data_IF_402169761547
#
_entry.id   IF_402169761547
#
_cell.length_a   1.000
_cell.length_b   1.000
_cell.length_c   1.000
_cell.angle_alpha   90.00
_cell.angle_beta   90.00
_cell.angle_gamma   90.00
#
_symmetry.space_group_name_H-M   'P 1'
#
loop_
_entity.id
_entity.type
_entity.pdbx_description
1 polymer ?
#
# COMPACT_ATOMS: atom_id res chain seq x y z
N UNK A 1 -5.37 85.85 29.79
CA UNK A 1 -5.05 84.76 30.35
C UNK A 1 -3.93 84.10 29.23
N UNK A 2 -2.82 84.40 29.15
CA UNK A 2 -1.98 84.57 28.40
C UNK A 2 -0.43 84.00 28.81
N UNK A 3 0.40 83.37 28.15
CA UNK A 3 1.70 82.89 28.44
C UNK A 3 1.87 81.84 29.62
N UNK A 4 2.00 80.55 29.57
CA UNK A 4 3.35 79.65 30.11
C UNK A 4 3.00 78.13 29.21
N UNK A 5 4.50 78.33 28.56
CA UNK A 5 5.33 77.13 28.29
C UNK A 5 4.74 76.04 27.32
N UNK A 6 5.33 75.81 26.24
CA UNK A 6 5.99 76.36 25.79
C UNK A 6 7.36 75.62 25.83
N UNK A 7 7.70 74.09 26.31
CA UNK A 7 8.58 73.27 26.60
C UNK A 7 8.47 72.19 26.44
N UNK A 8 7.90 71.79 25.34
CA UNK A 8 8.08 70.02 25.20
C UNK A 8 8.27 69.22 23.87
N UNK A 9 8.68 70.08 22.50
CA UNK A 9 8.69 69.68 21.13
C UNK A 9 9.96 70.03 20.51
N UNK A 10 11.03 69.56 21.42
CA UNK A 10 12.31 69.88 20.38
C UNK A 10 13.61 68.69 21.48
N UNK A 11 13.08 67.51 22.11
CA UNK A 11 14.15 66.56 22.26
C UNK A 11 12.92 65.33 22.48
N UNK A 12 13.57 64.92 21.51
CA UNK A 12 13.38 63.32 21.05
C UNK A 12 13.87 63.24 19.47
N UNK A 13 14.96 63.94 19.14
CA UNK A 13 15.52 63.74 17.79
C UNK A 13 17.47 63.50 17.89
N UNK A 14 17.45 62.00 18.74
CA UNK A 14 18.62 61.56 18.74
C UNK A 14 18.71 60.26 19.76
N UNK A 15 18.05 59.48 19.44
CA UNK A 15 18.39 57.97 19.46
C UNK A 15 17.77 56.83 18.39
N UNK A 16 18.58 56.74 17.60
CA UNK A 16 18.60 56.31 16.19
C UNK A 16 20.14 56.04 15.59
N UNK A 17 20.77 55.30 16.10
CA UNK A 17 21.89 55.34 15.50
C UNK A 17 22.85 53.67 16.63
N UNK A 18 22.43 52.51 16.33
CA UNK A 18 23.25 51.64 16.90
C UNK A 18 23.81 51.11 15.53
N UNK A 19 25.44 51.11 15.90
CA UNK A 19 26.04 51.05 14.68
C UNK A 19 26.41 49.43 14.40
N UNK A 20 25.60 48.82 13.28
CA UNK A 20 26.31 47.60 12.63
C UNK A 20 27.46 47.38 12.18
N UNK A 21 28.11 46.89 13.43
CA UNK A 21 29.39 46.01 13.02
C UNK A 21 29.48 44.76 12.18
N UNK A 22 30.15 45.62 10.39
CA UNK A 22 30.28 44.20 9.42
C UNK A 22 31.37 43.17 10.51
N UNK A 23 31.28 42.37 10.95
CA UNK A 23 32.23 41.47 11.04
C UNK A 23 32.14 40.82 9.77
N UNK A 24 33.28 40.66 8.81
CA UNK A 24 33.78 39.79 7.84
C UNK A 24 34.07 38.66 8.69
N UNK A 25 33.58 37.59 8.88
CA UNK A 25 33.96 36.49 8.62
C UNK A 25 34.26 35.95 7.76
N UNK A 26 35.27 35.80 7.23
CA UNK A 26 36.35 34.51 5.91
C UNK A 26 35.71 33.26 6.47
N UNK A 27 35.14 32.81 5.32
CA UNK A 27 34.97 30.92 5.30
C UNK A 27 36.06 30.73 4.76
N UNK A 28 36.20 29.57 5.50
CA UNK A 28 36.96 28.39 5.58
C UNK A 28 36.46 27.77 4.25
N UNK A 29 37.87 27.08 3.57
CA UNK A 29 37.02 26.61 2.45
C UNK A 29 35.93 24.98 2.87
N UNK A 30 35.32 25.20 2.56
CA UNK A 30 34.42 23.96 2.54
C UNK A 30 35.07 22.59 2.45
N UNK A 31 35.66 21.61 2.96
CA UNK A 31 36.12 20.39 2.89
C UNK A 31 35.09 19.58 2.40
N UNK A 32 35.03 18.70 0.69
CA UNK A 32 34.20 18.56 -0.08
C UNK A 32 33.36 17.33 0.84
N UNK A 33 32.52 17.23 1.55
CA UNK A 33 31.61 15.88 1.49
C UNK A 33 30.65 15.90 -0.05
N UNK A 34 31.09 15.58 -0.58
CA UNK A 34 30.56 14.80 -1.75
C UNK A 34 29.06 14.11 -1.48
N UNK A 35 28.17 14.83 -1.50
CA UNK A 35 26.82 14.46 -0.95
C UNK A 35 26.92 12.77 -1.85
N UNK A 36 26.19 11.88 -0.79
CA UNK A 36 25.97 11.02 -1.12
C UNK A 36 24.58 11.31 -2.60
N UNK A 37 24.80 10.78 -3.58
CA UNK A 37 24.26 10.91 -4.71
C UNK A 37 22.73 10.36 -4.49
N UNK A 38 21.13 10.63 -4.34
CA UNK A 38 20.28 9.89 -4.20
C UNK A 38 19.84 9.32 -6.03
N UNK A 39 19.05 8.84 -6.18
CA UNK A 39 18.52 8.37 -7.59
C UNK A 39 17.32 8.30 -6.83
N UNK A 40 15.78 9.17 -7.44
CA UNK A 40 14.38 8.55 -7.31
C UNK A 40 13.61 7.69 -8.07
N UNK A 41 13.77 6.69 -7.36
CA UNK A 41 12.84 4.99 -8.04
C UNK A 41 11.35 5.24 -7.37
N UNK A 42 10.80 6.12 -9.03
CA UNK A 42 9.51 6.42 -8.68
C UNK A 42 8.29 4.95 -9.13
N UNK A 43 8.80 3.74 -9.26
CA UNK A 43 8.23 2.44 -9.47
C UNK A 43 7.98 2.04 -8.16
N UNK A 44 8.68 2.30 -6.95
CA UNK A 44 8.64 1.75 -5.67
C UNK A 44 8.74 2.45 -4.87
N UNK A 45 8.46 3.67 -4.79
CA UNK A 45 8.49 5.03 -4.01
C UNK A 45 9.53 5.09 -2.94
N UNK A 46 10.75 5.23 -3.40
CA UNK A 46 12.13 5.11 -2.85
C UNK A 46 13.45 6.09 -3.70
N UNK A 47 13.92 6.12 -2.62
CA UNK A 47 15.00 7.07 -2.85
C UNK A 47 16.12 5.73 -3.10
N UNK A 48 17.14 5.81 -3.74
CA UNK A 48 18.03 4.83 -4.06
C UNK A 48 19.53 5.40 -3.66
N UNK A 49 20.44 4.72 -2.98
CA UNK A 49 21.88 5.08 -2.74
C UNK A 49 22.83 3.58 -2.86
N UNK A 50 23.94 3.87 -3.12
CA UNK A 50 24.77 2.38 -3.39
C UNK A 50 24.51 1.75 -2.38
N UNK A 51 24.10 2.22 -0.59
CA UNK A 51 23.92 1.54 0.40
C UNK A 51 23.15 0.77 1.05
N UNK A 52 21.68 1.93 0.69
CA UNK A 52 20.38 1.37 1.06
C UNK A 52 19.73 1.83 0.44
N UNK A 53 18.12 1.42 0.60
CA UNK A 53 16.64 2.32 0.17
C UNK A 53 16.07 2.91 0.93
N UNK A 54 15.73 4.31 0.57
CA UNK A 54 15.18 4.92 1.34
C UNK A 54 13.20 5.44 0.90
N UNK A 55 11.90 4.70 1.14
CA UNK A 55 10.78 4.00 0.77
C UNK A 55 10.23 5.38 1.61
N UNK A 56 9.50 6.00 0.85
CA UNK A 56 8.90 7.46 1.24
C UNK A 56 7.46 6.95 1.97
N UNK A 57 7.00 7.50 3.06
CA UNK A 57 5.90 6.92 3.50
C UNK A 57 4.78 8.30 3.77
N UNK A 58 5.54 9.23 3.15
CA UNK A 58 4.67 10.66 2.83
C UNK A 58 3.41 10.22 1.67
N UNK A 59 2.62 9.82 1.70
CA UNK A 59 1.72 9.88 1.01
C UNK A 59 0.64 11.30 0.88
N UNK A 60 0.47 11.63 -0.99
CA UNK A 60 -0.34 12.69 -1.12
C UNK A 60 0.05 14.36 -0.70
N UNK A 61 1.40 13.94 -1.05
CA UNK A 61 1.91 15.51 -0.85
C UNK A 61 2.04 16.43 -1.97
N UNK A 62 1.94 15.90 -2.92
CA UNK A 62 1.76 16.76 -4.42
C UNK A 62 -0.13 16.41 -4.94
N UNK A 63 -0.44 17.65 -5.24
CA UNK A 63 -1.47 17.28 -5.89
C UNK A 63 -2.17 16.82 -7.18
N UNK A 64 -3.22 16.38 -7.32
CA UNK A 64 -3.51 15.52 -8.14
C UNK A 64 -3.63 16.14 -9.77
N UNK A 65 -2.27 15.72 -10.66
CA UNK A 65 -1.78 16.80 -12.13
C UNK A 65 -2.91 16.85 -12.61
N UNK A 66 -3.33 17.50 -13.76
CA UNK A 66 -4.11 18.28 -14.28
C UNK A 66 -4.42 17.22 -15.81
N UNK A 67 -3.77 15.97 -15.94
CA UNK A 67 -4.08 15.20 -17.12
C UNK A 67 -4.51 14.15 -17.06
N UNK A 68 -5.25 13.97 -17.57
CA UNK A 68 -6.30 13.02 -17.79
C UNK A 68 -6.26 11.44 -18.52
N UNK A 69 -6.02 10.33 -17.92
CA UNK A 69 -6.06 9.57 -19.04
C UNK A 69 -7.23 8.35 -18.98
N UNK A 70 -6.99 7.23 -19.62
CA UNK A 70 -7.87 5.90 -19.77
C UNK A 70 -6.72 5.20 -19.18
N UNK A 71 -7.59 3.90 -18.73
CA UNK A 71 -7.09 3.35 -17.89
C UNK A 71 -8.52 2.31 -17.12
N UNK A 72 -8.00 1.31 -16.51
CA UNK A 72 -8.92 0.29 -15.62
C UNK A 72 -8.30 0.58 -14.07
N UNK A 73 -9.50 0.00 -13.56
CA UNK A 73 -9.61 -0.29 -12.13
C UNK A 73 -10.33 -1.33 -11.84
N UNK A 74 -9.09 -2.40 -10.68
CA UNK A 74 -10.25 -3.89 -10.50
C UNK A 74 -9.78 -3.19 -9.11
N UNK A 75 -11.48 -3.34 -7.99
CA UNK A 75 -11.87 -2.81 -7.14
C UNK A 75 -12.61 -4.04 -6.41
N UNK A 76 -12.66 -4.32 -5.12
CA UNK A 76 -13.81 -5.01 -4.07
C UNK A 76 -14.53 -3.94 -3.35
N UNK A 77 -15.88 -4.56 -3.10
CA UNK A 77 -16.39 -3.71 -1.93
C UNK A 77 -16.22 -4.59 -0.76
N UNK A 78 -16.04 -4.17 0.43
CA UNK A 78 -15.84 -4.51 1.80
C UNK A 78 -17.09 -4.03 2.53
N UNK A 79 -17.32 -4.30 3.19
CA UNK A 79 -18.03 -4.59 4.52
C UNK A 79 -17.54 -4.91 5.63
N UNK A 80 -17.37 -3.95 6.77
CA UNK A 80 -17.49 -3.95 7.88
C UNK A 80 -18.02 -3.39 9.29
N UNK A 81 -17.72 -3.39 10.13
CA UNK A 81 -19.19 -3.32 11.37
C UNK A 81 -19.20 -1.42 10.97
N UNK A 82 -20.47 -1.20 10.62
CA UNK A 82 -21.05 0.19 10.63
C UNK A 82 -20.85 0.88 9.07
N UNK A 83 -20.13 0.41 8.08
CA UNK A 83 -19.45 0.90 7.31
C UNK A 83 -19.23 0.01 6.20
N UNK A 84 -18.69 0.39 4.48
CA UNK A 84 -18.49 -0.41 3.97
C UNK A 84 -17.49 0.44 2.75
N UNK A 85 -16.62 0.06 2.21
CA UNK A 85 -15.83 0.62 1.20
C UNK A 85 -15.21 -0.19 0.18
N UNK A 86 -14.93 0.63 -1.00
CA UNK A 86 -14.56 0.28 -2.36
C UNK A 86 -12.78 0.58 -2.26
N UNK A 87 -12.48 -1.01 -2.18
CA UNK A 87 -11.08 -0.89 -2.07
C UNK A 87 -10.10 -1.39 -3.57
N UNK A 88 -9.08 -0.56 -3.57
CA UNK A 88 -8.56 -0.51 -5.32
C UNK A 88 -7.64 -1.40 -4.71
N UNK A 89 -7.56 -2.60 -5.76
CA UNK A 89 -7.18 -3.68 -5.55
C UNK A 89 -5.52 -3.20 -6.34
N UNK A 90 -6.02 -2.96 -7.81
CA UNK A 90 -5.07 -2.41 -9.17
C UNK A 90 -5.66 -1.64 -9.83
N UNK A 91 -4.49 -1.03 -10.34
CA UNK A 91 -4.71 0.29 -11.36
C UNK A 91 -4.21 -0.16 -12.91
N UNK A 92 -4.58 -0.43 -13.76
CA UNK A 92 -4.14 -0.55 -14.87
C UNK A 92 -3.96 0.82 -16.22
N UNK A 93 -2.77 0.71 -16.45
CA UNK A 93 -2.60 2.18 -17.58
C UNK A 93 -2.57 1.68 -19.10
N UNK A 94 -3.62 2.47 -19.39
CA UNK A 94 -4.04 2.36 -20.93
C UNK A 94 -5.33 1.50 -20.97
N UNK A 95 -6.01 1.54 -22.02
CA UNK A 95 -7.26 0.90 -22.43
C UNK A 95 -6.93 -0.69 -22.64
N UNK A 96 -5.35 -1.15 -22.82
CA UNK A 96 -4.60 -2.52 -22.97
C UNK A 96 -4.41 -2.62 -21.64
N UNK A 97 -4.13 -1.99 -20.87
CA UNK A 97 -4.04 -1.95 -19.42
C UNK A 97 -2.54 -3.05 -19.57
N UNK A 98 -1.39 -2.53 -19.95
CA UNK A 98 -0.34 -3.11 -20.36
C UNK A 98 0.86 -3.05 -18.92
N UNK A 99 0.67 -1.64 -18.15
CA UNK A 99 1.12 -1.30 -17.05
C UNK A 99 0.22 -1.64 -15.93
N UNK A 100 0.74 -2.20 -14.74
CA UNK A 100 -0.17 -1.40 -13.05
C UNK A 100 0.71 -0.48 -12.37
N UNK A 101 -0.08 0.10 -11.53
CA UNK A 101 0.16 0.76 -10.20
C UNK A 101 -0.61 -0.14 -9.04
N UNK A 102 0.34 -0.64 -8.27
CA UNK A 102 -0.18 -0.79 -6.76
C UNK A 102 -0.65 0.32 -6.10
N UNK A 103 -1.81 0.83 -5.74
CA UNK A 103 -2.45 1.59 -4.61
C UNK A 103 -1.13 1.68 -3.53
N UNK A 104 -0.92 2.99 -2.63
CA UNK A 104 -0.19 2.87 -1.35
C UNK A 104 -1.28 2.84 -0.61
N UNK A 105 -1.85 4.19 -0.72
CA UNK A 105 -2.95 4.71 -0.06
C UNK A 105 -4.46 5.20 -0.65
N UNK A 106 -5.67 5.60 0.16
CA UNK A 106 -6.49 6.18 -0.40
C UNK A 106 -7.34 6.50 0.34
N UNK A 107 -8.78 7.35 -0.14
CA UNK A 107 -9.18 7.83 0.59
C UNK A 107 -10.44 7.62 0.64
N UNK A 108 -11.79 7.61 1.15
CA UNK A 108 -13.00 7.31 1.45
C UNK A 108 -13.46 7.67 -0.54
N UNK A 109 -14.34 6.61 -0.63
CA UNK A 109 -15.29 6.90 -1.91
C UNK A 109 -16.13 7.93 -2.30
N UNK A 110 -15.92 8.66 -3.41
CA UNK A 110 -16.91 9.56 -3.39
C UNK A 110 -18.12 9.12 -4.51
N UNK A 111 -19.50 8.55 -3.98
CA UNK A 111 -20.10 7.80 -4.95
C UNK A 111 -21.23 8.70 -5.47
N UNK A 112 -21.79 9.07 -6.27
CA UNK A 112 -22.65 9.90 -6.29
C UNK A 112 -23.60 9.53 -8.00
N UNK A 113 -25.16 9.79 -7.80
CA UNK A 113 -25.80 9.04 -8.48
C UNK A 113 -26.27 10.24 -9.43
N UNK A 114 -25.80 10.76 -10.85
CA UNK A 114 -26.34 11.56 -10.98
C UNK A 114 -27.82 11.78 -11.89
N UNK A 115 -28.06 10.32 -12.37
CA UNK A 115 -29.69 10.02 -12.94
C UNK A 115 -29.63 8.78 -12.59
N UNK A 116 -30.89 7.82 -12.93
CA UNK A 116 -31.41 6.89 -12.90
C UNK A 116 -30.29 5.76 -13.01
N UNK A 117 -29.94 5.86 -14.40
CA UNK A 117 -28.76 5.19 -14.92
C UNK A 117 -27.33 5.34 -14.79
N UNK A 118 -27.27 6.49 -14.41
CA UNK A 118 -25.77 6.84 -14.17
C UNK A 118 -25.23 6.98 -12.75
N UNK A 119 -24.36 6.34 -12.03
CA UNK A 119 -23.54 5.85 -10.75
C UNK A 119 -22.21 6.24 -10.78
N UNK A 120 -21.55 7.22 -10.66
CA UNK A 120 -19.97 7.30 -10.84
C UNK A 120 -19.61 7.35 -9.03
N UNK A 121 -18.24 6.29 -9.25
CA UNK A 121 -17.47 7.00 -8.64
C UNK A 121 -16.11 7.36 -8.35
N UNK A 122 -15.83 8.32 -7.60
CA UNK A 122 -14.65 9.24 -7.11
C UNK A 122 -13.88 8.44 -6.48
N UNK A 123 -12.25 8.30 -6.45
CA UNK A 123 -11.47 7.58 -5.43
C UNK A 123 -10.47 8.15 -5.42
N UNK A 124 -9.70 8.81 -4.79
CA UNK A 124 -8.32 9.51 -4.82
C UNK A 124 -7.50 8.78 -4.12
N UNK A 125 -6.58 8.45 -4.81
CA UNK A 125 -5.23 6.95 -4.44
C UNK A 125 -3.64 7.18 -4.80
N UNK A 126 -3.53 7.37 -3.93
CA UNK A 126 -1.80 7.81 -3.50
C UNK A 126 -1.14 6.60 -4.17
N UNK A 127 -0.32 7.10 -4.82
CA UNK A 127 1.32 6.06 -5.38
C UNK A 127 2.25 6.77 -5.16
N UNK A 128 3.32 5.99 -5.64
CA UNK A 128 4.92 6.31 -5.69
C UNK A 128 5.19 7.81 -5.81
N UNK A 129 6.10 8.46 -4.87
CA UNK A 129 6.78 9.80 -4.78
C UNK A 129 5.92 11.10 -4.26
N UNK A 130 4.93 10.35 -3.69
CA UNK A 130 4.06 11.49 -3.01
C UNK A 130 2.83 11.75 -3.82
N UNK A 131 2.41 11.63 -5.24
CA UNK A 131 1.22 11.84 -6.05
C UNK A 131 0.28 10.85 -5.47
N UNK A 132 -0.87 12.09 -5.68
CA UNK A 132 -2.26 11.52 -6.25
C UNK A 132 -3.09 11.08 -6.98
N UNK A 133 -3.49 10.46 -7.22
CA UNK A 133 -4.50 9.88 -8.83
C UNK A 133 -5.81 10.12 -8.22
N UNK A 134 -6.59 10.82 -9.00
CA UNK A 134 -8.08 10.50 -8.74
C UNK A 134 -8.62 9.64 -9.94
N UNK A 135 -9.11 8.65 -9.78
CA UNK A 135 -9.60 7.54 -10.28
C UNK A 135 -11.08 7.65 -10.51
N UNK A 136 -11.82 8.31 -11.75
CA UNK A 136 -13.21 8.33 -11.80
C UNK A 136 -13.84 6.73 -12.36
N UNK A 137 -14.71 6.18 -12.30
CA UNK A 137 -15.39 5.03 -12.89
C UNK A 137 -16.82 5.22 -13.00
N UNK A 138 -17.61 4.17 -13.67
CA UNK A 138 -19.64 4.65 -13.57
C UNK A 138 -19.53 3.53 -13.79
N UNK A 139 -20.84 2.86 -13.11
CA UNK A 139 -21.60 1.87 -13.11
C UNK A 139 -21.77 0.99 -14.26
N UNK A 140 -22.14 1.82 -15.57
CA UNK A 140 -22.30 1.22 -17.05
C UNK A 140 -20.56 1.09 -17.40
N UNK A 141 -19.52 1.28 -16.66
CA UNK A 141 -17.72 1.18 -17.00
C UNK A 141 -17.61 -0.16 -16.43
N UNK A 142 -18.24 -0.84 -16.34
CA UNK A 142 -18.21 -2.71 -15.56
C UNK A 142 -17.61 -3.35 -16.98
N UNK A 143 -16.43 -3.97 -16.78
CA UNK A 143 -16.26 -4.67 -17.70
C UNK A 143 -16.47 -6.32 -17.09
N UNK A 144 -16.11 -7.13 -16.24
CA UNK A 144 -16.32 -8.12 -15.49
C UNK A 144 -16.65 -8.03 -14.31
N UNK A 145 -17.18 -9.05 -13.83
CA UNK A 145 -17.36 -9.55 -12.25
C UNK A 145 -16.65 -11.05 -12.16
N UNK A 146 -15.46 -10.77 -11.44
CA UNK A 146 -13.85 -11.72 -11.02
C UNK A 146 -14.12 -12.93 -10.11
N UNK A 147 -13.79 -13.38 -10.16
CA UNK A 147 -13.81 -15.09 -9.45
C UNK A 147 -13.60 -14.82 -8.02
N UNK A 148 -12.74 -13.41 -7.64
CA UNK A 148 -12.19 -13.23 -6.80
C UNK A 148 -13.25 -11.99 -5.68
N UNK A 149 -14.29 -11.97 -6.55
CA UNK A 149 -15.41 -11.02 -6.04
C UNK A 149 -15.13 -9.77 -6.51
N UNK A 150 -14.11 -9.45 -6.56
CA UNK A 150 -13.55 -7.86 -7.23
C UNK A 150 -14.22 -7.87 -8.83
N UNK A 151 -14.71 -6.79 -9.17
CA UNK A 151 -14.72 -5.99 -10.47
C UNK A 151 -13.71 -5.75 -11.07
N UNK A 152 -13.78 -5.40 -12.63
CA UNK A 152 -12.82 -4.53 -13.21
C UNK A 152 -13.68 -3.76 -13.76
N UNK A 153 -13.36 -2.35 -14.35
CA UNK A 153 -13.95 -1.20 -14.62
C UNK A 153 -12.77 -0.27 -15.39
N UNK A 154 -13.68 -0.15 -16.79
CA UNK A 154 -13.04 1.20 -17.35
C UNK A 154 -12.96 2.32 -16.69
N UNK A 155 -12.03 3.33 -16.32
CA UNK A 155 -11.99 4.48 -15.47
C UNK A 155 -10.85 5.82 -16.46
N UNK A 156 -11.26 6.29 -15.84
CA UNK A 156 -10.30 7.73 -15.93
C UNK A 156 -9.25 8.21 -15.09
N UNK A 157 -8.57 8.13 -15.28
CA UNK A 157 -6.96 8.66 -14.15
C UNK A 157 -6.78 9.90 -14.73
N UNK A 158 -6.84 10.74 -13.57
CA UNK A 158 -6.07 11.95 -13.15
C UNK A 158 -5.03 12.08 -12.60
N UNK A 159 -3.60 12.41 -13.10
CA UNK A 159 -2.52 12.58 -12.35
C UNK A 159 -1.53 12.98 -12.94
N UNK A 160 -0.37 12.73 -12.99
CA UNK A 160 0.78 13.56 -13.27
C UNK A 160 0.89 13.25 -14.98
N UNK A 161 1.48 14.34 -15.89
CA UNK A 161 1.95 13.65 -17.15
C UNK A 161 2.68 12.66 -17.55
N UNK A 162 3.81 12.14 -16.84
CA UNK A 162 4.28 11.13 -16.84
C UNK A 162 3.90 9.38 -15.59
N UNK A 163 2.68 9.96 -15.56
CA UNK A 163 1.99 8.60 -14.81
C UNK A 163 2.68 7.02 -15.22
N UNK A 164 3.18 6.76 -16.35
CA UNK A 164 4.30 5.45 -16.16
C UNK A 164 5.30 5.21 -16.24
N UNK A 165 5.62 6.28 -15.92
CA UNK A 165 6.92 6.40 -14.78
C UNK A 165 6.89 5.96 -13.62
N UNK A 166 5.47 5.75 -13.07
CA UNK A 166 5.24 5.61 -11.52
C UNK A 166 4.66 4.02 -11.94
N UNK A 167 4.83 3.12 -13.04
CA UNK A 167 4.17 1.94 -13.22
C UNK A 167 4.51 0.90 -11.84
N UNK A 168 3.75 0.24 -11.12
CA UNK A 168 4.75 -0.69 -10.04
C UNK A 168 5.01 -1.80 -11.04
N UNK A 169 4.48 -2.24 -12.14
CA UNK A 169 5.15 -3.48 -13.02
C UNK A 169 4.35 -2.95 -14.43
N UNK A 170 4.53 -4.83 -15.29
CA UNK A 170 4.02 -4.38 -16.48
C UNK A 170 2.45 -5.77 -15.99
N UNK A 171 1.67 -5.58 -17.15
CA UNK A 171 0.25 -6.57 -16.89
C UNK A 171 -0.07 -6.64 -18.30
N UNK A 172 -1.24 -7.41 -18.60
CA UNK A 172 -1.79 -7.90 -20.12
C UNK A 172 -2.71 -8.60 -19.15
N UNK A 173 -4.02 -8.25 -19.99
CA UNK A 173 -5.40 -8.95 -20.32
C UNK A 173 -4.68 -10.25 -20.73
N UNK A 174 -5.36 -11.14 -19.88
CA UNK A 174 -5.48 -12.36 -20.33
C UNK A 174 -6.79 -13.51 -21.15
N UNK A 175 -6.87 -14.43 -21.33
CA UNK A 175 -8.14 -14.88 -21.42
C UNK A 175 -9.46 -14.14 -20.92
N UNK A 176 -10.60 -13.94 -21.79
CA UNK A 176 -11.63 -13.53 -21.37
C UNK A 176 -11.33 -12.20 -20.49
N UNK A 177 -10.24 -11.47 -20.43
CA UNK A 177 -9.66 -10.17 -20.30
C UNK A 177 -9.44 -9.98 -18.73
N UNK A 178 -9.50 -11.06 -17.73
CA UNK A 178 -8.81 -11.28 -16.56
C UNK A 178 -7.29 -10.55 -16.54
N UNK A 179 -6.78 -9.75 -15.74
CA UNK A 179 -5.94 -9.12 -15.40
C UNK A 179 -4.68 -9.65 -15.08
N UNK A 180 -3.42 -9.93 -15.62
CA UNK A 180 -2.51 -10.68 -15.33
C UNK A 180 -1.56 -9.53 -14.92
N UNK A 181 -1.13 -9.40 -13.76
CA UNK A 181 0.19 -8.52 -13.45
C UNK A 181 1.44 -9.32 -13.11
N UNK A 182 2.60 -8.95 -13.58
CA UNK A 182 3.78 -9.53 -13.43
C UNK A 182 5.01 -9.32 -11.90
N UNK A 183 4.96 -10.39 -11.42
CA UNK A 183 5.21 -10.47 -9.84
C UNK A 183 6.72 -11.23 -10.20
N UNK A 184 7.35 -11.24 -8.80
CA UNK A 184 8.70 -11.79 -8.80
C UNK A 184 8.42 -12.76 -7.63
N UNK A 185 9.42 -14.07 -7.47
CA UNK A 185 9.98 -15.03 -5.69
C UNK A 185 11.19 -15.08 -6.08
N UNK A 186 11.62 -14.65 -4.61
CA UNK A 186 13.01 -14.56 -4.61
C UNK A 186 12.91 -15.11 -3.86
N UNK A 187 14.86 -16.17 -3.80
CA UNK A 187 15.39 -17.30 -3.74
C UNK A 187 16.54 -17.48 -3.77
N UNK A 188 17.55 -18.93 -3.37
CA UNK A 188 18.52 -18.68 -3.71
C UNK A 188 18.93 -19.34 -5.02
N UNK A 189 19.56 -19.66 -5.88
CA UNK A 189 20.46 -20.22 -7.27
C UNK A 189 19.61 -21.40 -7.35
N UNK A 190 19.85 -22.24 -6.78
CA UNK A 190 19.72 -23.37 -6.35
C UNK A 190 18.37 -23.68 -6.32
N UNK A 191 17.14 -22.80 -5.63
CA UNK A 191 16.31 -23.09 -5.44
C UNK A 191 15.46 -22.37 -6.80
N UNK A 192 15.78 -21.23 -7.08
CA UNK A 192 15.80 -21.07 -7.98
C UNK A 192 15.00 -21.97 -9.54
N UNK A 193 16.75 -22.67 -9.72
CA UNK A 193 16.66 -24.02 -10.73
C UNK A 193 16.13 -25.18 -10.57
N UNK A 194 15.46 -25.12 -9.66
CA UNK A 194 14.57 -26.49 -9.03
C UNK A 194 13.47 -25.73 -9.39
N UNK A 195 12.86 -24.76 -9.02
CA UNK A 195 11.33 -24.24 -9.65
C UNK A 195 11.05 -24.45 -11.01
N UNK A 196 12.37 -23.45 -11.27
CA UNK A 196 11.74 -23.58 -12.53
C UNK A 196 12.11 -24.86 -13.91
N UNK A 197 12.56 -25.70 -13.05
CA UNK A 197 12.49 -27.41 -13.56
C UNK A 197 11.10 -28.28 -13.12
N UNK A 198 10.65 -27.70 -11.97
CA UNK A 198 9.37 -28.43 -11.71
C UNK A 198 8.62 -27.78 -11.81
N UNK A 199 8.32 -26.89 -12.35
CA UNK A 199 6.98 -25.84 -13.13
C UNK A 199 6.42 -25.95 -11.26
N UNK A 200 6.68 -25.69 -10.17
CA UNK A 200 5.68 -25.47 -9.11
C UNK A 200 6.45 -24.45 -7.94
N UNK A 201 5.95 -24.27 -7.30
CA UNK A 201 6.31 -23.30 -5.81
C UNK A 201 5.73 -24.52 -4.53
N UNK A 202 6.79 -24.47 -3.79
CA UNK A 202 6.13 -25.25 -2.05
C UNK A 202 5.54 -23.81 -1.53
N UNK A 203 4.24 -24.27 -1.10
CA UNK A 203 3.58 -23.13 -0.09
C UNK A 203 4.05 -23.17 0.92
N UNK A 204 3.74 -22.19 1.94
CA UNK A 204 4.46 -21.89 3.19
C UNK A 204 3.06 -22.35 4.80
N UNK A 205 3.27 -22.87 5.50
CA UNK A 205 2.18 -22.81 6.57
C UNK A 205 2.21 -21.51 7.15
N UNK A 206 2.75 -20.24 6.79
CA UNK A 206 3.28 -19.11 7.70
C UNK A 206 2.26 -18.10 7.18
N UNK A 207 1.60 -17.40 8.15
CA UNK A 207 0.84 -16.45 8.00
C UNK A 207 2.01 -14.48 7.27
N UNK A 208 1.72 -13.43 7.45
CA UNK A 208 2.51 -12.77 6.95
C UNK A 208 3.48 -12.18 7.88
N UNK A 209 2.96 -12.50 9.21
CA UNK A 209 4.17 -12.05 10.46
C UNK A 209 5.34 -13.29 10.13
N UNK A 210 5.04 -14.45 10.17
CA UNK A 210 5.98 -15.69 9.76
C UNK A 210 6.69 -15.90 10.93
N UNK A 211 6.54 -15.69 12.00
CA UNK A 211 7.28 -16.27 13.24
C UNK A 211 6.62 -17.11 14.41
N UNK A 212 5.10 -16.88 14.49
CA UNK A 212 4.43 -17.12 15.74
C UNK A 212 4.03 -19.05 15.65
N UNK A 213 2.14 -18.86 15.02
CA UNK A 213 2.09 -20.02 15.01
C UNK A 213 1.61 -19.97 12.78
N UNK A 214 1.58 -21.68 12.84
CA UNK A 214 1.83 -21.94 11.94
C UNK A 214 -0.03 -22.07 11.01
N UNK A 215 -0.87 -22.00 10.36
CA UNK A 215 -2.00 -21.95 9.25
C UNK A 215 -2.10 -23.57 9.33
N UNK A 216 -3.29 -23.86 9.67
CA UNK A 216 -3.89 -25.16 9.77
C UNK A 216 -4.82 -25.59 8.33
N UNK A 217 -5.55 -24.10 8.19
CA UNK A 217 -6.15 -24.69 6.71
C UNK A 217 -6.04 -23.80 5.66
N UNK A 218 -5.34 -23.26 5.41
CA UNK A 218 -4.44 -22.66 4.23
C UNK A 218 -3.25 -22.88 4.53
N UNK A 219 -2.10 -22.57 3.19
CA UNK A 219 -0.68 -22.46 2.97
C UNK A 219 -0.34 -21.37 1.82
N UNK A 220 0.82 -20.66 1.86
CA UNK A 220 1.17 -19.70 1.11
C UNK A 220 1.96 -19.83 0.13
N UNK A 221 2.42 -19.19 -1.55
CA UNK A 221 3.63 -19.28 -2.11
C UNK A 221 3.30 -17.85 -2.01
N UNK A 222 4.29 -16.96 -1.70
CA UNK A 222 4.85 -15.40 -1.67
C UNK A 222 5.56 -14.71 -2.53
N UNK A 223 5.02 -14.06 -3.20
CA UNK A 223 5.23 -13.12 -4.65
C UNK A 223 5.70 -11.06 -4.10
N UNK A 224 6.16 -10.64 -4.97
CA UNK A 224 6.62 -9.07 -4.90
C UNK A 224 6.79 -8.39 -6.17
N UNK A 225 6.48 -7.15 -6.06
CA UNK A 225 6.74 -6.57 -7.70
C UNK A 225 8.06 -6.48 -7.69
N UNK A 226 8.49 -6.33 -6.58
CA UNK A 226 9.97 -5.64 -6.54
C UNK A 226 11.22 -6.99 -7.55
N UNK A 227 11.70 -6.39 -8.47
CA UNK A 227 12.17 -7.19 -9.46
C UNK A 227 13.48 -7.64 -8.72
N UNK A 228 14.17 -7.19 -7.74
CA UNK A 228 15.20 -7.44 -6.49
C UNK A 228 15.31 -7.08 -5.41
N UNK A 229 15.75 -7.99 -4.29
CA UNK A 229 16.08 -7.24 -2.97
C UNK A 229 17.33 -7.17 -2.83
N UNK A 230 18.19 -6.41 -2.45
CA UNK A 230 19.14 -5.48 -2.44
C UNK A 230 19.51 -5.50 -1.27
N UNK A 231 19.22 -4.46 0.13
CA UNK A 231 19.12 -4.42 1.20
C UNK A 231 17.95 -4.73 2.23
N UNK A 232 18.18 -4.72 3.44
CA UNK A 232 17.20 -4.81 4.98
C UNK A 232 16.03 -3.98 4.41
N UNK A 233 15.99 -2.72 3.88
CA UNK A 233 14.70 -1.96 3.75
C UNK A 233 13.79 -2.91 2.75
N UNK A 234 14.31 -2.96 1.78
CA UNK A 234 13.58 -3.96 0.83
C UNK A 234 13.06 -5.34 1.21
N UNK A 235 13.59 -5.97 1.84
CA UNK A 235 12.71 -6.76 3.18
C UNK A 235 11.53 -6.47 3.79
N UNK A 236 11.92 -5.46 4.38
CA UNK A 236 10.88 -4.62 5.26
C UNK A 236 9.39 -4.18 4.45
N UNK A 237 9.59 -4.00 3.43
CA UNK A 237 8.74 -3.95 2.03
C UNK A 237 8.02 -5.01 2.36
N UNK A 238 8.23 -6.58 2.43
CA UNK A 238 7.59 -8.01 2.44
C UNK A 238 8.08 -8.31 3.71
N UNK A 239 7.57 -7.79 4.59
CA UNK A 239 7.43 -8.31 6.31
C UNK A 239 9.09 -9.22 6.62
N UNK A 240 9.80 -8.61 6.01
CA UNK A 240 11.18 -9.60 6.56
C UNK A 240 12.17 -8.30 6.61
N UNK A 241 13.20 -8.85 7.95
CA UNK A 241 13.99 -7.97 8.27
C UNK A 241 14.54 -8.57 8.64
N UNK A 242 16.85 -8.27 8.55
CA UNK A 242 18.04 -8.85 9.04
C UNK A 242 17.71 -9.28 10.36
N UNK A 243 17.34 -8.49 11.41
CA UNK A 243 17.38 -8.67 12.66
C UNK A 243 15.55 -9.13 13.06
N UNK A 244 15.20 -9.62 11.98
CA UNK A 244 13.76 -10.39 12.75
C UNK A 244 12.76 -8.97 13.48
N UNK A 245 13.16 -8.01 12.96
CA UNK A 245 11.93 -7.16 13.95
C UNK A 245 11.71 -5.83 13.10
N UNK A 246 10.31 -5.03 12.42
CA UNK A 246 10.29 -3.70 12.36
C UNK A 246 8.94 -2.42 13.21
N UNK A 247 9.83 -1.92 13.35
CA UNK A 247 9.11 -0.35 13.84
C UNK A 247 7.75 0.07 13.37
N UNK A 248 6.62 0.03 14.02
CA UNK A 248 5.71 0.30 13.60
C UNK A 248 4.68 1.44 14.45
N UNK A 249 4.71 2.83 14.20
CA UNK A 249 3.86 3.92 14.78
C UNK A 249 3.04 4.27 14.67
N UNK A 250 1.87 4.24 15.69
CA UNK A 250 0.44 4.57 15.79
C UNK A 250 0.46 6.18 15.37
N UNK A 251 -1.25 6.38 14.94
CA UNK A 251 -1.48 7.61 14.20
C UNK A 251 -1.25 8.65 15.60
N UNK A 252 -0.81 9.84 15.49
CA UNK A 252 -0.86 11.13 15.87
C UNK A 252 0.35 11.11 16.72
N UNK A 253 0.93 10.13 16.71
CA UNK A 253 2.98 10.44 17.32
C UNK A 253 3.86 10.95 16.64
N UNK A 254 4.53 11.61 17.00
CA UNK A 254 5.83 12.12 16.09
C UNK A 254 6.91 12.01 17.21
N UNK A 255 7.69 10.92 16.55
CA UNK A 255 9.09 10.37 17.49
C UNK A 255 9.87 12.34 17.20
N UNK A 256 10.63 12.09 18.11
CA UNK A 256 11.41 12.65 18.75
C UNK A 256 12.57 12.90 17.48
N UNK A 257 13.55 14.25 17.27
CA UNK A 257 14.45 14.00 15.43
C UNK A 257 15.97 12.89 16.17
N UNK A 258 15.96 13.30 17.64
CA UNK A 258 16.85 12.00 18.42
C UNK A 258 16.53 11.05 19.29
N UNK A 259 16.50 9.63 18.96
CA UNK A 259 16.38 8.55 19.96
C UNK A 259 17.25 8.35 20.85
N UNK A 260 17.05 8.25 22.29
CA UNK A 260 18.23 7.86 23.37
C UNK A 260 17.90 6.75 22.75
N UNK A 261 18.86 5.54 23.89
CA UNK A 261 19.16 4.33 23.42
C UNK A 261 17.91 4.32 24.12
N UNK A 262 17.16 4.09 25.77
CA UNK A 262 15.72 3.56 26.21
C UNK A 262 14.70 4.24 25.17
N UNK A 263 14.87 4.60 23.96
CA UNK A 263 13.65 5.31 23.07
C UNK A 263 11.95 3.87 23.62
N UNK A 264 12.84 2.75 23.42
CA UNK A 264 12.04 1.72 22.94
C UNK A 264 10.96 1.57 24.27
N UNK A 265 11.46 1.57 25.55
CA UNK A 265 10.75 1.48 26.37
C UNK A 265 10.09 2.59 26.82
N UNK A 266 10.80 4.21 26.22
CA UNK A 266 9.84 5.38 26.63
C UNK A 266 8.69 5.11 26.00
N UNK A 267 8.78 5.07 24.46
CA UNK A 267 8.03 5.19 23.73
C UNK A 267 6.85 3.59 23.44
N UNK A 268 7.28 2.95 23.97
CA UNK A 268 6.54 1.51 24.05
C UNK A 268 4.74 1.16 23.89
N UNK A 269 3.84 2.27 24.50
CA UNK A 269 2.43 3.10 24.23
C UNK A 269 2.58 3.41 22.66
N UNK A 270 3.48 3.68 22.00
CA UNK A 270 3.21 4.46 20.37
C UNK A 270 4.04 4.12 19.54
N UNK A 271 5.23 3.62 19.87
CA UNK A 271 6.01 1.96 18.51
C UNK A 271 5.73 1.32 19.12
N UNK A 272 5.11 0.07 18.17
CA UNK A 272 4.90 -1.22 18.22
C UNK A 272 6.43 -1.51 17.72
N UNK A 273 6.92 -2.27 18.53
CA UNK A 273 7.88 -3.04 17.47
C UNK A 273 7.76 -4.48 17.19
N UNK A 274 7.07 -5.23 15.98
CA UNK A 274 6.64 -6.08 15.78
C UNK A 274 7.77 -7.14 15.28
N UNK A 275 7.80 -8.30 15.57
CA UNK A 275 8.35 -9.73 15.47
C UNK A 275 8.27 -9.92 14.07
N UNK A 276 8.85 -10.14 12.76
CA UNK A 276 8.90 -10.63 11.58
C UNK A 276 9.78 -11.66 11.24
N UNK A 277 9.48 -12.31 10.05
CA UNK A 277 10.25 -13.52 9.35
C UNK A 277 12.05 -12.75 9.37
N UNK A 278 12.70 -13.64 10.19
CA UNK A 278 14.47 -13.12 10.24
C UNK A 278 14.70 -13.70 8.43
N UNK A 279 15.13 -12.58 7.76
CA UNK A 279 15.80 -12.52 6.64
C UNK A 279 16.85 -12.03 5.93
N UNK A 280 18.10 -12.25 5.34
CA UNK A 280 19.13 -11.27 4.74
C UNK A 280 19.27 -11.26 3.21
N UNK A 281 18.83 -10.03 2.71
CA UNK A 281 19.13 -10.02 1.33
C UNK A 281 20.03 -11.18 0.49
N UNK A 282 21.16 -11.94 0.89
CA UNK A 282 22.49 -12.97 0.26
C UNK A 282 21.19 -13.93 0.31
N UNK A 283 19.99 -14.21 0.85
CA UNK A 283 19.25 -15.08 0.79
C UNK A 283 18.30 -15.10 -0.04
N UNK A 284 18.39 -14.59 -0.98
CA UNK A 284 17.14 -13.78 -2.24
C UNK A 284 18.25 -13.29 -3.52
N UNK A 285 18.90 -13.80 -3.47
CA UNK A 285 19.51 -13.35 -5.21
C UNK A 285 19.46 -13.87 -6.16
N UNK A 286 18.48 -14.71 -6.19
CA UNK A 286 17.56 -15.48 -7.52
C UNK A 286 16.30 -15.06 -7.47
N UNK A 287 15.91 -14.68 -8.74
CA UNK A 287 14.56 -14.36 -8.95
C UNK A 287 13.44 -15.19 -10.25
N UNK A 288 12.41 -15.76 -9.42
CA UNK A 288 11.80 -15.86 -10.78
C UNK A 288 10.79 -14.77 -11.44
N UNK A 289 10.88 -14.58 -12.09
CA UNK A 289 9.33 -13.54 -13.15
C UNK A 289 8.10 -14.79 -13.64
N UNK A 290 7.04 -14.15 -13.54
CA UNK A 290 5.66 -14.60 -13.39
C UNK A 290 4.67 -13.77 -13.94
N UNK A 291 4.02 -14.33 -14.64
CA UNK A 291 2.24 -13.59 -14.79
C UNK A 291 1.75 -14.85 -13.73
N UNK A 292 1.05 -13.65 -13.42
CA UNK A 292 0.12 -13.89 -12.20
C UNK A 292 -1.42 -13.75 -12.09
N UNK A 293 -2.16 -14.16 -12.57
CA UNK A 293 -3.55 -13.90 -11.95
C UNK A 293 -3.83 -13.02 -11.55
N UNK A 294 -4.38 -12.08 -11.51
CA UNK A 294 -4.52 -10.94 -10.40
C UNK A 294 -5.72 -11.25 -9.33
N UNK A 295 -6.70 -12.40 -9.82
CA UNK A 295 -8.09 -13.06 -9.25
C UNK A 295 -7.27 -13.95 -8.04
N UNK A 296 -6.11 -14.81 -8.12
CA UNK A 296 -5.68 -15.71 -7.26
C UNK A 296 -5.13 -15.30 -6.41
N UNK A 297 -4.65 -14.05 -6.13
CA UNK A 297 -4.18 -13.29 -5.26
C UNK A 297 -5.29 -13.13 -3.90
N UNK A 298 -4.45 -13.51 -2.89
CA UNK A 298 -5.47 -12.71 -1.73
C UNK A 298 -5.79 -11.49 -1.61
N UNK A 299 -6.52 -11.05 -1.11
CA UNK A 299 -6.88 -9.49 -0.46
C UNK A 299 -6.00 -9.61 0.50
N UNK A 300 -5.35 -8.21 0.45
CA UNK A 300 -4.38 -7.39 0.80
C UNK A 300 -5.13 -6.66 1.79
N UNK A 301 -4.58 -6.54 2.75
CA UNK A 301 -4.94 -6.34 4.70
C UNK A 301 -4.96 -4.67 4.13
N UNK A 302 -5.99 -3.80 5.07
CA UNK A 302 -5.25 -2.20 5.21
C UNK A 302 -5.53 -1.88 6.21
N UNK A 303 -4.43 -0.90 6.68
CA UNK A 303 -4.90 0.43 7.60
C UNK A 303 -5.64 1.27 7.63
N UNK A 304 -6.73 1.90 8.89
CA UNK A 304 -7.43 2.59 8.76
C UNK A 304 -6.55 3.62 9.56
N UNK A 305 -6.96 5.07 8.99
CA UNK A 305 -5.58 6.37 10.00
C UNK A 305 -7.56 7.13 10.29
N UNK A 306 -7.17 7.46 11.62
CA UNK A 306 -8.32 8.30 11.95
C UNK A 306 -7.70 9.49 12.83
N UNK A 307 -7.12 10.36 12.48
CA UNK A 307 -6.28 11.49 12.90
C UNK A 307 -7.08 12.81 13.61
N UNK A 308 -8.58 12.63 13.28
CA UNK A 308 -9.36 13.37 13.48
C UNK A 308 -9.29 14.43 12.11
N UNK A 309 -9.04 14.19 10.94
CA UNK A 309 -9.27 14.78 9.73
C UNK A 309 -10.19 13.78 8.88
N UNK A 310 -9.76 13.86 7.42
CA UNK A 310 -10.86 12.57 6.47
C UNK A 310 -10.55 11.73 6.95
N UNK A 311 -10.68 10.37 7.42
CA UNK A 311 -10.25 9.15 7.46
C UNK A 311 -9.26 8.50 5.67
N UNK A 312 -8.64 7.92 5.87
CA UNK A 312 -7.87 7.01 4.76
C UNK A 312 -7.42 5.48 5.45
N UNK A 313 -7.35 5.23 4.06
CA UNK A 313 -6.62 3.90 4.18
C UNK A 313 -5.48 3.71 3.43
N UNK A 314 -4.29 3.12 4.06
CA UNK A 314 -3.33 2.62 3.63
C UNK A 314 -2.98 0.63 3.56
N UNK A 315 -2.21 0.72 2.34
CA UNK A 315 -1.66 -0.85 1.96
C UNK A 315 -0.10 -1.09 3.22
N UNK A 316 -0.56 -1.40 4.53
CA UNK A 316 0.69 -1.72 5.28
C UNK A 316 1.65 -2.30 4.23
N UNK A 317 1.65 -3.46 3.30
CA UNK A 317 2.43 -4.40 3.12
C UNK A 317 2.05 -4.23 1.00
N UNK A 318 1.65 -2.64 0.42
CA UNK A 318 1.17 -3.15 -0.84
C UNK A 318 2.30 -4.21 -1.46
N UNK A 319 4.16 -4.24 -1.44
CA UNK A 319 4.63 -5.26 -1.84
C UNK A 319 4.39 -6.51 -1.68
N UNK A 320 3.64 -7.24 -0.81
CA UNK A 320 3.48 -8.54 -0.51
C UNK A 320 2.22 -8.99 -1.24
N UNK A 321 2.38 -9.74 -2.31
CA UNK A 321 1.05 -10.53 -2.87
C UNK A 321 1.31 -12.08 -2.50
N UNK A 322 0.62 -12.52 -2.30
CA UNK A 322 0.46 -14.21 -2.17
C UNK A 322 -0.82 -14.81 -2.39
N UNK A 323 -0.41 -16.14 -2.92
CA UNK A 323 -1.62 -17.00 -3.80
C UNK A 323 -1.79 -18.31 -2.06
N UNK A 324 -2.57 -18.16 -1.86
CA UNK A 324 -3.85 -19.27 -1.08
C UNK A 324 -3.77 -20.36 -1.68
N UNK A 325 -3.21 -21.97 -0.63
CA UNK A 325 -3.56 -23.33 -1.08
C UNK A 325 -4.32 -23.96 -0.29
N UNK A 326 -4.58 -24.86 -0.11
CA UNK A 326 -5.26 -26.02 0.78
C UNK A 326 -3.96 -26.73 0.84
N UNK A 327 -3.88 -26.59 2.32
CA UNK A 327 -2.49 -27.32 3.30
C UNK A 327 -2.15 -28.60 2.13
N UNK A 328 -0.69 -28.25 1.58
CA UNK A 328 0.11 -29.75 1.44
C UNK A 328 0.16 -29.46 -0.19
N UNK A 329 -0.82 -28.43 -1.08
CA UNK A 329 -0.89 -28.60 -2.35
C UNK A 329 0.22 -27.23 -2.90
N UNK A 330 0.53 -26.98 -4.16
CA UNK A 330 1.65 -26.73 -4.34
C UNK A 330 1.12 -25.21 -5.35
N UNK A 331 1.63 -24.03 -5.77
CA UNK A 331 0.90 -23.17 -7.05
C UNK A 331 1.78 -23.54 -8.23
N UNK A 332 1.13 -23.91 -9.27
CA UNK A 332 2.08 -24.29 -11.01
C UNK A 332 1.96 -23.34 -11.51
N UNK A 333 2.57 -22.98 -12.56
CA UNK A 333 2.19 -22.30 -13.46
C UNK A 333 2.57 -23.00 -14.63
N UNK A 334 2.41 -22.19 -15.99
CA UNK A 334 2.50 -23.07 -17.36
C UNK A 334 4.08 -23.08 -18.31
N UNK A 335 4.31 -23.24 -19.28
CA UNK A 335 5.30 -23.30 -20.14
C UNK A 335 5.66 -21.53 -20.45
N UNK A 336 5.14 -20.44 -20.23
CA UNK A 336 5.17 -19.14 -20.45
C UNK A 336 5.58 -18.49 -19.07
N UNK A 337 5.60 -19.35 -18.05
CA UNK A 337 5.99 -18.88 -16.33
C UNK A 337 4.56 -18.05 -16.33
N UNK A 338 3.19 -18.83 -16.64
CA UNK A 338 1.69 -17.88 -15.73
C UNK A 338 1.43 -19.09 -14.91
N UNK A 339 0.68 -18.12 -13.74
CA UNK A 339 -0.13 -18.80 -12.77
C UNK A 339 -1.03 -18.20 -13.20
N UNK A 340 -2.31 -19.32 -13.71
CA UNK A 340 -3.72 -19.26 -13.77
C UNK A 340 -4.95 -19.90 -12.42
N UNK A 341 -5.67 -19.81 -12.02
CA UNK A 341 -6.56 -19.88 -11.25
C UNK A 341 -6.43 -21.50 -11.53
N UNK A 342 -6.36 -22.66 -10.29
CA UNK A 342 -6.50 -23.91 -10.18
C UNK A 342 -7.58 -24.08 -9.16
N UNK A 343 -7.80 -25.56 -9.39
CA UNK A 343 -8.67 -25.99 -7.78
C UNK A 343 -8.61 -25.83 -6.39
N UNK A 344 -7.55 -26.43 -6.66
CA UNK A 344 -6.90 -25.76 -4.76
C UNK A 344 -6.33 -24.33 -4.74
N UNK A 345 -6.59 -23.74 -5.44
CA UNK A 345 -6.21 -22.11 -4.33
C UNK A 345 -7.46 -22.05 -4.11
N UNK A 346 -6.89 -21.90 -2.64
CA UNK A 346 -7.94 -20.68 -1.67
C UNK A 346 -7.99 -19.51 -1.76
N UNK A 347 -8.89 -18.86 -1.59
CA UNK A 347 -8.76 -17.38 -1.27
C UNK A 347 -10.04 -17.05 0.07
N UNK A 348 -9.82 -16.17 0.91
CA UNK A 348 -10.53 -15.69 1.70
C UNK A 348 -11.29 -14.35 1.33
N UNK A 349 -12.60 -14.27 1.93
CA UNK A 349 -12.97 -13.67 1.53
C UNK A 349 -13.22 -12.24 2.47
N UNK A 350 -12.43 -12.52 3.06
CA UNK A 350 -12.06 -11.05 4.51
C UNK A 350 -11.13 -10.47 4.34
N UNK A 351 -10.34 -9.75 4.28
CA UNK A 351 -9.60 -8.86 4.56
C UNK A 351 -9.59 -8.18 6.51
N UNK A 352 -7.69 -8.21 6.89
CA UNK A 352 -8.05 -7.36 7.89
C UNK A 352 -7.96 -6.01 7.95
N UNK A 353 -8.61 -5.62 9.01
CA UNK A 353 -8.17 -3.56 8.79
C UNK A 353 -7.35 -3.42 10.00
N UNK A 354 -6.80 -2.53 10.22
CA UNK A 354 -5.98 -2.62 11.48
C UNK A 354 -6.38 -1.14 11.81
N UNK A 355 -6.74 -0.41 12.87
CA UNK A 355 -6.84 1.02 13.66
C UNK A 355 -5.36 1.28 13.59
N UNK A 356 -5.52 1.91 13.10
CA UNK A 356 -3.48 2.61 13.42
C UNK A 356 -3.69 3.80 14.81
N UNK A 357 -4.79 3.92 15.01
CA UNK A 357 -4.97 4.72 16.06
C UNK A 357 -4.52 3.73 17.43
N UNK A 358 -4.28 2.81 17.50
CA UNK A 358 -4.33 1.94 18.47
C UNK A 358 -3.02 0.75 18.29
N UNK A 359 -2.65 0.20 19.23
CA UNK A 359 -1.22 -0.60 19.15
C UNK A 359 -1.60 -1.92 17.98
N UNK A 360 -2.69 -2.14 18.47
CA UNK A 360 -3.33 -3.68 18.10
C UNK A 360 -4.02 -3.69 17.02
N UNK A 361 -4.62 -2.45 16.50
CA UNK A 361 -4.93 -2.04 15.39
C UNK A 361 -3.47 -2.27 14.35
N UNK A 362 -2.74 -1.64 14.97
CA UNK A 362 -1.06 -1.67 13.98
C UNK A 362 -0.99 -2.75 14.12
N UNK A 363 -0.81 -3.93 15.04
CA UNK A 363 -0.41 -5.18 14.78
C UNK A 363 -1.19 -6.33 13.97
N UNK A 364 -2.42 -5.73 13.54
CA UNK A 364 -3.68 -6.58 13.20
C UNK A 364 -3.19 -7.13 11.81
N UNK A 365 -2.60 -6.55 10.84
CA UNK A 365 -2.30 -6.83 9.87
C UNK A 365 -0.96 -8.04 9.51
N UNK A 366 -0.22 -7.82 10.43
CA UNK A 366 0.74 -9.22 10.58
C UNK A 366 0.19 -10.21 11.46
N UNK A 367 -0.54 -9.60 12.79
CA UNK A 367 -1.26 -10.57 13.92
C UNK A 367 -2.77 -11.40 13.30
N UNK A 368 -2.51 -11.59 11.67
CA UNK A 368 -3.92 -12.26 11.40
C UNK A 368 -4.36 -13.67 12.32
N UNK A 369 -3.75 -14.01 13.22
CA UNK A 369 -4.14 -14.90 14.36
C UNK A 369 -4.91 -14.43 15.63
N UNK A 370 -5.07 -13.43 15.89
CA UNK A 370 -5.57 -12.49 17.29
C UNK A 370 -6.37 -11.60 16.59
N UNK A 371 -6.67 -11.40 15.55
CA UNK A 371 -7.47 -10.03 15.18
C UNK A 371 -9.30 -10.44 15.25
N UNK A 372 -9.73 -9.77 15.39
CA UNK A 372 -11.24 -9.65 14.79
C UNK A 372 -10.95 -8.77 13.78
N UNK A 373 -10.75 -7.52 13.64
CA UNK A 373 -11.10 -6.67 12.88
C UNK A 373 -10.56 -6.65 11.07
N UNK A 374 -11.77 -7.17 10.27
CA UNK A 374 -12.20 -8.00 9.34
C UNK A 374 -13.08 -7.01 8.42
N UNK A 375 -13.16 -6.94 7.11
CA UNK A 375 -13.65 -6.22 6.09
C UNK A 375 -14.29 -7.34 5.14
N UNK A 376 -15.44 -8.01 4.99
CA UNK A 376 -16.04 -9.34 4.48
C UNK A 376 -16.18 -9.03 2.56
N UNK A 377 -15.70 -9.54 2.03
CA UNK A 377 -15.74 -9.12 0.62
C UNK A 377 -17.62 -9.41 0.14
N UNK A 378 -18.21 -8.48 -0.54
CA UNK A 378 -19.15 -8.29 -1.58
C UNK A 378 -19.05 -9.19 -2.38
N UNK A 379 -20.35 -10.13 -2.88
CA UNK A 379 -19.82 -10.51 -3.93
C UNK A 379 -20.97 -10.56 -5.16
N UNK A 380 -20.82 -9.68 -6.50
CA UNK A 380 -22.39 -9.20 -6.91
C UNK A 380 -22.57 -10.71 -7.79
N UNK A 381 -23.70 -10.51 -8.04
CA UNK A 381 -25.13 -11.26 -8.77
C UNK A 381 -23.79 -10.83 -10.39
N UNK A 382 -23.87 -11.47 -11.33
CA UNK A 382 -23.37 -11.64 -12.65
C UNK A 382 -23.94 -10.32 -13.29
N UNK A 383 -23.34 -9.53 -13.69
CA UNK A 383 -23.68 -7.80 -14.55
C UNK A 383 -24.48 -6.90 -13.31
N UNK A 384 -24.26 -7.62 -12.23
CA UNK A 384 -24.40 -6.04 -11.10
C UNK A 384 -23.25 -5.24 -10.81
N UNK A 385 -23.27 -4.14 -11.34
CA UNK A 385 -22.02 -3.11 -10.44
C UNK A 385 -21.84 -3.27 -9.25
N UNK A 386 -20.94 -3.03 -8.56
CA UNK A 386 -20.78 -2.70 -7.20
C UNK A 386 -21.37 -1.37 -6.88
N UNK A 387 -21.57 -0.15 -7.78
CA UNK A 387 -22.46 0.85 -7.94
C UNK A 387 -24.20 1.31 -7.57
N UNK A 388 -24.26 -0.09 -8.49
CA UNK A 388 -25.44 -0.13 -8.38
C UNK A 388 -26.15 -0.88 -7.05
N UNK A 389 -25.24 -1.97 -6.69
CA UNK A 389 -25.37 -2.71 -5.28
C UNK A 389 -25.52 -1.62 -3.99
N UNK A 390 -24.39 -1.10 -3.98
CA UNK A 390 -24.24 0.28 -3.17
C UNK A 390 -25.67 1.14 -2.85
N UNK A 391 -26.44 1.26 -3.68
CA UNK A 391 -27.25 2.17 -4.07
C UNK A 391 -28.80 1.64 -3.56
N UNK A 392 -28.91 0.45 -4.01
CA UNK A 392 -30.08 -0.68 -3.81
C UNK A 392 -29.76 -1.22 -2.25
N UNK A 393 -28.35 -1.32 -1.81
CA UNK A 393 -28.36 -1.69 -0.54
C UNK A 393 -28.29 -0.45 0.38
N UNK A 394 -27.72 0.81 0.76
CA UNK A 394 -27.89 1.22 1.20
C UNK A 394 -28.62 1.53 2.92
N UNK A 395 -27.54 1.93 3.43
CA UNK A 395 -28.33 1.96 5.28
C UNK A 395 -28.55 0.54 5.60
N UNK A 396 -28.15 -0.81 5.12
CA UNK A 396 -28.37 -2.24 5.37
C UNK A 396 -27.13 -2.60 6.39
N UNK A 397 -27.22 -3.35 7.00
CA UNK A 397 -26.06 -4.08 7.74
C UNK A 397 -25.84 -5.71 6.76
N UNK A 398 -24.88 -5.27 6.51
CA UNK A 398 -24.33 -5.96 5.42
C UNK A 398 -23.11 -6.89 5.79
N UNK A 399 -22.52 -6.95 7.08
CA UNK A 399 -21.68 -7.26 7.97
C UNK A 399 -21.85 -8.25 8.54
N UNK A 400 -23.25 -8.08 9.73
CA UNK A 400 -23.57 -9.44 10.95
C UNK A 400 -23.71 -10.29 10.62
N UNK A 401 -24.17 -10.81 9.51
CA UNK A 401 -25.12 -12.17 8.95
C UNK A 401 -24.35 -12.79 8.01
N UNK A 402 -23.13 -12.48 7.08
CA UNK A 402 -22.57 -12.58 6.57
C UNK A 402 -21.31 -13.37 7.25
N UNK A 403 -21.22 -14.93 6.79
CA UNK A 403 -20.18 -15.57 7.32
C UNK A 403 -19.04 -15.91 6.01
N UNK A 404 -18.03 -15.91 6.62
CA UNK A 404 -16.71 -16.29 6.16
C UNK A 404 -15.81 -17.39 6.52
N UNK A 405 -15.48 -18.28 5.47
CA UNK A 405 -14.01 -19.33 6.42
C UNK A 405 -12.87 -18.05 6.87
N UNK A 406 -12.47 -18.58 8.14
CA UNK A 406 -11.80 -18.04 8.67
C UNK A 406 -10.44 -18.70 8.44
N UNK A 407 -8.79 -18.04 8.84
CA UNK A 407 -7.76 -18.51 9.00
C UNK A 407 -7.46 -19.31 10.02
N UNK A 408 -7.12 -20.46 10.26
CA UNK A 408 -6.97 -21.59 11.41
C UNK A 408 -6.09 -21.32 11.86
N UNK A 409 -5.50 -21.65 12.88
CA UNK A 409 -3.64 -21.50 13.82
C UNK A 409 -3.56 -22.66 14.39
N UNK A 410 -2.52 -23.14 14.41
CA UNK A 410 -1.91 -24.50 16.11
C UNK A 410 -2.36 -23.80 16.92
N UNK A 411 -2.69 -24.80 17.99
CA UNK A 411 -3.10 -24.49 19.18
C UNK A 411 -2.06 -24.00 20.08
#
# INVERSE_FOLDING_TARGET
>A
MSRRKNRQQKKHEKEGRRKRHRCKRTVPPSGGNQGQQFTVNKRFNRLESELDHFYCFNYGTEPPGDECKEGLVKCRLLHGMGCSLIVPDQIFLGADGSKWIQPLAFMANIIAKSSEDEIVCDLPVDISCGQTLRIRFYNHGLLANLDDGSQLYKCEIQGPSDLAEHATGDSCLGPEGVPYIRLYHHTTPVARDSIASSGHFRTSMWNIQGTRKKLVNVAYAYFTPLNQITCDNDLKMIAMATGGEIELRRDGFTPPEILLPDWRETFKDDVLVMPVYPCNPSKREATLELWVDSTVLALQHIYRHDEGGPVYYEFPHPFIHRIGTEPGASVTFDDQGRIHRQPYLKAFEYGVVGDCTTLEGLAAPYDEEDTTDIMKVERMDAGMSILNFWFDHGNQDLFSKKQVDLQEFEK
#
